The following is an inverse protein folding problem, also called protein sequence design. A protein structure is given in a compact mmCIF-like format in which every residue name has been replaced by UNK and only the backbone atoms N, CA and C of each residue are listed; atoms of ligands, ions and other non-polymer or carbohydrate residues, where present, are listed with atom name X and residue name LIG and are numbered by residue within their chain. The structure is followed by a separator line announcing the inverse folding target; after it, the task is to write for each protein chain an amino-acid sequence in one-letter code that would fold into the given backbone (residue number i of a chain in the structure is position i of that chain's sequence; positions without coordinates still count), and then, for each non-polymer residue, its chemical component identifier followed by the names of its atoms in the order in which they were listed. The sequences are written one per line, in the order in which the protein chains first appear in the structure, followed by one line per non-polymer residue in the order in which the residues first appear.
data_IF_467249130761
#
_entry.id   IF_467249130761
#
_cell.length_a   1.000
_cell.length_b   1.000
_cell.length_c   1.000
_cell.angle_alpha   90.00
_cell.angle_beta   90.00
_cell.angle_gamma   90.00
#
_symmetry.space_group_name_H-M   'P 1'
#
loop_
_entity.id
_entity.type
_entity.pdbx_description
1 polymer ?
#
# COMPACT_ATOMS: atom_id res chain seq x y z
N UNK A 1 18.35 -18.87 6.17
CA UNK A 1 17.65 -20.03 6.54
C UNK A 1 17.00 -19.62 7.93
N UNK A 2 15.75 -20.10 7.72
CA UNK A 2 15.30 -19.99 8.84
C UNK A 2 14.48 -20.74 10.22
N UNK A 3 14.90 -21.04 11.49
CA UNK A 3 14.67 -21.84 12.24
C UNK A 3 13.35 -21.37 13.12
N UNK A 4 12.02 -22.33 13.22
CA UNK A 4 11.23 -22.21 14.17
C UNK A 4 10.55 -22.99 14.84
N UNK A 5 10.68 -22.77 16.59
CA UNK A 5 10.54 -23.92 17.29
C UNK A 5 8.82 -23.27 17.88
N UNK A 6 7.99 -23.89 17.97
CA UNK A 6 6.68 -23.93 19.04
C UNK A 6 6.92 -24.13 19.56
N UNK A 7 6.31 -23.71 21.29
CA UNK A 7 6.49 -24.56 22.49
C UNK A 7 4.77 -23.98 22.76
N UNK A 8 4.13 -24.83 23.06
CA UNK A 8 2.81 -24.43 23.67
C UNK A 8 3.26 -24.45 25.56
N UNK A 9 2.38 -23.54 26.51
CA UNK A 9 2.46 -24.24 27.39
C UNK A 9 1.30 -22.96 28.05
N UNK A 10 0.74 -23.33 29.50
CA UNK A 10 -0.20 -23.10 29.60
C UNK A 10 -0.09 -22.12 30.73
N UNK A 11 1.02 -22.34 31.18
CA UNK A 11 1.68 -21.33 32.29
C UNK A 11 2.95 -21.47 32.23
N UNK A 12 3.45 -19.90 32.91
CA UNK A 12 4.65 -18.60 32.55
C UNK A 12 5.71 -20.03 33.46
N UNK A 13 5.72 -20.73 34.22
CA UNK A 13 6.62 -21.32 35.20
C UNK A 13 6.40 -22.74 35.09
N UNK A 14 4.89 -22.98 34.16
CA UNK A 14 4.48 -25.03 33.89
C UNK A 14 5.58 -25.79 33.04
N UNK A 15 5.14 -26.65 32.74
CA UNK A 15 5.98 -27.53 31.96
C UNK A 15 5.05 -27.77 30.45
N UNK A 16 6.25 -27.77 29.41
CA UNK A 16 5.53 -27.36 28.03
C UNK A 16 4.92 -29.16 27.40
N UNK A 17 3.57 -28.48 26.94
CA UNK A 17 2.59 -29.55 27.11
C UNK A 17 2.73 -29.59 25.24
N UNK A 18 3.32 -28.76 24.75
CA UNK A 18 3.45 -29.53 23.50
C UNK A 18 5.14 -28.57 22.57
N UNK A 19 5.70 -29.36 21.98
CA UNK A 19 7.32 -28.68 21.31
C UNK A 19 7.16 -29.28 20.20
N UNK A 20 6.94 -28.25 18.84
CA UNK A 20 7.27 -28.88 17.49
C UNK A 20 8.58 -27.97 17.05
N UNK A 21 9.07 -28.43 15.76
CA UNK A 21 9.86 -27.82 15.39
C UNK A 21 8.87 -27.39 13.99
N UNK A 22 9.04 -26.53 13.53
CA UNK A 22 7.90 -25.51 12.54
C UNK A 22 8.84 -25.55 11.60
N UNK A 23 10.11 -25.46 11.53
CA UNK A 23 11.02 -25.04 10.46
C UNK A 23 12.59 -25.31 11.33
N UNK A 24 12.89 -26.39 10.56
CA UNK A 24 14.60 -26.26 11.09
C UNK A 24 15.45 -26.35 9.77
N UNK A 25 16.12 -24.94 9.59
CA UNK A 25 17.17 -24.52 8.35
C UNK A 25 16.43 -24.57 7.09
N UNK A 26 15.14 -23.98 7.74
CA UNK A 26 14.29 -23.93 5.90
C UNK A 26 15.12 -23.01 5.40
N UNK A 27 14.90 -23.22 4.05
CA UNK A 27 15.22 -22.22 2.74
C UNK A 27 13.86 -21.54 2.31
N UNK A 28 13.52 -20.64 2.93
CA UNK A 28 12.28 -20.04 2.83
C UNK A 28 12.66 -18.95 1.22
N UNK A 29 11.46 -19.32 0.38
CA UNK A 29 11.62 -18.99 -1.30
C UNK A 29 10.98 -17.55 -1.01
N UNK A 30 12.17 -16.32 -1.23
CA UNK A 30 11.49 -15.32 -1.29
C UNK A 30 10.89 -15.08 -2.73
N UNK A 31 9.45 -14.94 -2.53
CA UNK A 31 8.76 -14.66 -3.18
C UNK A 31 9.39 -13.07 -3.92
N UNK A 32 9.50 -13.36 -5.09
CA UNK A 32 9.53 -12.05 -6.03
C UNK A 32 8.31 -11.74 -5.60
N UNK A 33 8.37 -10.35 -4.98
CA UNK A 33 7.22 -9.28 -4.85
C UNK A 33 7.27 -8.76 -6.04
N UNK A 34 6.21 -9.12 -7.38
CA UNK A 34 5.97 -8.92 -8.96
C UNK A 34 4.59 -8.35 -8.55
N UNK A 35 4.93 -6.88 -8.00
CA UNK A 35 3.74 -5.56 -7.85
C UNK A 35 3.27 -5.36 -8.96
N UNK A 36 3.78 -6.00 -10.49
CA UNK A 36 2.83 -5.59 -11.30
C UNK A 36 2.06 -7.11 -11.94
N UNK A 37 1.68 -7.95 -10.46
CA UNK A 37 1.40 -8.87 -10.27
C UNK A 37 -0.25 -8.84 -10.45
N UNK A 38 -0.88 -9.66 -11.14
CA UNK A 38 -2.73 -9.33 -11.31
C UNK A 38 -3.30 -9.46 -10.11
N UNK A 39 -4.38 -9.14 -10.19
CA UNK A 39 -5.44 -9.28 -8.95
C UNK A 39 -5.15 -10.70 -7.83
N UNK A 40 -5.07 -10.22 -6.58
CA UNK A 40 -4.32 -11.76 -5.29
C UNK A 40 -6.15 -12.04 -6.13
N UNK A 41 -7.11 -12.00 -6.08
CA UNK A 41 -8.07 -13.29 -6.31
C UNK A 41 -8.52 -12.28 -7.94
N UNK A 42 -8.29 -13.74 -8.69
CA UNK A 42 -8.98 -13.47 -9.99
C UNK A 42 -10.09 -12.82 -10.47
N UNK A 43 -9.81 -12.05 -11.20
CA UNK A 43 -11.17 -11.13 -11.64
C UNK A 43 -12.26 -10.79 -10.43
N UNK A 44 -11.20 -10.00 -9.20
CA UNK A 44 -12.35 -9.55 -7.91
C UNK A 44 -13.31 -8.22 -8.89
N UNK A 45 -14.37 -8.39 -8.12
CA UNK A 45 -15.29 -7.34 -8.51
C UNK A 45 -15.76 -7.25 -7.07
N UNK A 46 -15.30 -5.77 -6.72
CA UNK A 46 -16.07 -5.03 -5.17
C UNK A 46 -17.78 -5.31 -5.39
N UNK A 47 -18.15 -5.15 -6.48
CA UNK A 47 -19.87 -5.30 -6.87
C UNK A 47 -19.67 -6.31 -6.24
N UNK A 48 -19.59 -7.30 -6.51
CA UNK A 48 -20.14 -8.41 -6.30
C UNK A 48 -19.13 -8.80 -5.05
N UNK A 49 -18.64 -8.96 -4.72
CA UNK A 49 -17.75 -8.80 -3.00
C UNK A 49 -19.18 -8.51 -1.94
N UNK A 50 -19.24 -7.09 -2.14
CA UNK A 50 -21.00 -6.44 -1.55
C UNK A 50 -21.85 -7.18 -1.40
N UNK A 51 -22.24 -7.73 -2.35
CA UNK A 51 -23.32 -8.16 -2.97
C UNK A 51 -23.33 -9.97 -2.04
N UNK A 52 -22.16 -10.22 -2.39
CA UNK A 52 -22.14 -11.69 -1.30
C UNK A 52 -22.33 -11.69 0.09
N UNK A 53 -22.54 -10.71 0.76
CA UNK A 53 -22.21 -9.99 2.36
C UNK A 53 -23.70 -9.61 2.34
N UNK A 54 -24.36 -9.45 1.52
CA UNK A 54 -25.93 -8.93 1.68
C UNK A 54 -25.72 -7.07 2.01
N UNK A 55 -24.67 -6.93 1.59
CA UNK A 55 -24.37 -5.11 1.77
C UNK A 55 -24.45 -4.47 0.33
N UNK A 56 -25.04 -3.46 0.22
CA UNK A 56 -25.82 -2.40 -0.74
C UNK A 56 -24.54 -1.87 -1.45
N UNK A 57 -24.09 -1.77 -2.52
CA UNK A 57 -22.59 -1.19 -3.00
C UNK A 57 -22.55 0.18 -2.86
N UNK A 58 -23.94 0.78 -2.87
CA UNK A 58 -24.03 2.45 -2.18
C UNK A 58 -23.49 2.54 -0.89
N UNK A 59 -24.15 1.52 0.09
CA UNK A 59 -23.85 1.54 1.70
C UNK A 59 -22.64 1.80 2.00
N UNK A 60 -22.30 2.62 2.97
CA UNK A 60 -21.34 3.14 3.70
C UNK A 60 -20.71 1.42 4.39
N UNK A 61 -19.59 1.27 3.96
CA UNK A 61 -19.10 -0.16 4.61
C UNK A 61 -18.92 0.02 6.37
N UNK A 62 -19.65 -1.35 6.89
CA UNK A 62 -19.20 -1.16 8.08
C UNK A 62 -17.66 -1.41 8.82
N UNK A 63 -16.78 -1.04 9.70
CA UNK A 63 -15.72 -1.02 10.11
C UNK A 63 -14.99 -2.56 9.79
N UNK A 64 -15.92 -3.64 10.48
CA UNK A 64 -15.90 -4.77 10.64
C UNK A 64 -16.06 -4.73 8.83
N UNK A 65 -16.98 -4.85 8.34
CA UNK A 65 -16.73 -5.26 6.93
C UNK A 65 -15.62 -4.34 6.03
N UNK A 66 -14.29 -3.22 6.25
CA UNK A 66 -14.01 -2.99 6.15
C UNK A 66 -12.48 -4.07 6.58
N UNK A 67 -12.66 -4.32 7.52
CA UNK A 67 -11.13 -5.41 7.95
C UNK A 67 -11.90 -6.34 7.11
N UNK A 68 -12.73 -7.19 7.26
CA UNK A 68 -13.07 -8.36 6.40
C UNK A 68 -12.39 -8.10 5.27
N UNK A 69 -12.77 -6.62 4.36
CA UNK A 69 -12.31 -6.62 3.23
C UNK A 69 -10.73 -6.61 2.69
N UNK A 70 -10.02 -6.08 3.49
CA UNK A 70 -8.52 -5.85 3.41
C UNK A 70 -7.92 -7.39 4.08
N UNK A 71 -8.29 -8.13 4.52
CA UNK A 71 -7.78 -9.75 5.47
C UNK A 71 -8.21 -10.46 4.09
N UNK A 72 -9.04 -10.08 3.31
CA UNK A 72 -9.81 -11.15 2.35
C UNK A 72 -8.82 -11.05 1.29
N UNK A 73 -8.64 -9.86 1.07
CA UNK A 73 -8.01 -8.84 -0.39
C UNK A 73 -6.70 -8.92 -0.44
N UNK A 74 -6.48 -9.60 1.10
CA UNK A 74 -4.85 -9.50 1.90
C UNK A 74 -4.08 -8.08 1.50
N UNK A 75 -4.90 -6.86 1.77
CA UNK A 75 -4.42 -5.18 1.57
C UNK A 75 -3.93 -5.20 3.17
N UNK A 76 -4.26 -5.89 3.94
CA UNK A 76 -4.10 -5.32 5.62
C UNK A 76 -2.22 -5.41 5.74
N UNK A 77 -1.55 -6.27 4.87
CA UNK A 77 -0.31 -6.35 5.77
C UNK A 77 0.85 -4.77 4.93
N UNK A 78 0.14 -4.38 3.91
CA UNK A 78 0.87 -3.28 3.00
C UNK A 78 0.00 -1.75 3.47
N UNK A 79 -1.20 -1.47 4.10
CA UNK A 79 -1.60 -0.57 4.70
C UNK A 79 -0.54 -0.27 5.97
N UNK A 80 -0.22 1.55 5.85
CA UNK A 80 0.15 2.07 7.26
C UNK A 80 -1.16 1.52 8.41
N UNK A 81 -0.24 1.72 9.77
CA UNK A 81 -1.43 1.34 10.46
C UNK A 81 -1.80 3.01 11.34
N UNK A 82 -1.48 3.89 10.72
CA UNK A 82 -2.33 5.50 10.58
C UNK A 82 -2.08 5.90 9.03
N UNK A 83 -3.46 6.33 9.06
CA UNK A 83 -3.81 6.79 7.59
C UNK A 83 -3.00 7.92 7.41
N UNK A 84 -2.91 8.75 6.02
CA UNK A 84 -2.07 9.81 5.76
C UNK A 84 -3.06 11.35 6.49
N UNK A 85 -2.77 11.93 6.87
CA UNK A 85 -3.51 13.30 6.80
C UNK A 85 -3.57 14.24 5.91
N UNK A 86 -4.94 14.36 5.38
CA UNK A 86 -5.04 15.35 3.94
C UNK A 86 -4.97 16.81 4.88
N UNK A 87 -5.76 16.90 6.31
CA UNK A 87 -5.31 17.95 6.42
C UNK A 87 -4.32 18.61 7.53
N UNK A 88 -3.45 17.51 7.52
CA UNK A 88 -1.80 17.37 8.33
C UNK A 88 -1.11 19.11 7.44
N UNK A 89 -0.28 19.26 8.63
CA UNK A 89 0.72 20.51 7.77
C UNK A 89 1.48 20.31 6.54
N UNK A 90 1.68 18.85 6.01
CA UNK A 90 2.62 18.68 4.83
C UNK A 90 1.51 19.39 3.70
N UNK A 91 0.26 19.34 3.84
CA UNK A 91 -0.61 20.00 2.87
C UNK A 91 -1.24 21.39 2.92
N UNK A 92 -1.05 21.94 4.25
CA UNK A 92 -1.77 22.86 4.67
C UNK A 92 -2.97 23.37 3.78
N UNK A 93 -4.05 22.64 3.91
CA UNK A 93 -5.15 22.91 3.50
C UNK A 93 -5.24 22.90 1.85
N UNK A 94 -4.35 23.29 1.15
CA UNK A 94 -4.51 22.89 -0.01
C UNK A 94 -4.22 21.64 -0.72
N UNK A 95 -4.69 22.06 -2.33
CA UNK A 95 -4.21 20.14 -3.16
C UNK A 95 -3.36 20.21 -3.76
N UNK A 96 -2.39 21.41 -3.47
CA UNK A 96 -0.99 21.47 -3.78
C UNK A 96 0.35 22.28 -2.72
N UNK A 97 1.27 21.44 -2.27
CA UNK A 97 2.30 21.84 -1.53
C UNK A 97 3.57 21.70 -2.43
N UNK A 98 4.65 22.37 -2.15
CA UNK A 98 6.04 22.47 -2.62
C UNK A 98 7.11 22.76 -2.00
N UNK A 99 8.30 21.98 -1.67
CA UNK A 99 9.16 22.58 -0.93
C UNK A 99 10.42 22.26 -2.11
N UNK A 100 10.08 22.93 -2.89
CA UNK A 100 11.28 23.08 -4.33
C UNK A 100 10.93 24.46 -4.76
N UNK A 101 12.10 24.97 -5.35
CA UNK A 101 12.03 26.52 -6.42
C UNK A 101 11.48 26.54 -7.82
N UNK A 102 11.56 24.97 -8.14
CA UNK A 102 11.04 25.38 -9.32
C UNK A 102 9.72 25.59 -9.66
N UNK A 103 10.06 26.52 -10.67
CA UNK A 103 8.27 26.80 -11.14
C UNK A 103 7.92 25.56 -12.14
N UNK A 104 6.69 24.49 -11.35
CA UNK A 104 5.72 23.63 -12.29
C UNK A 104 4.53 23.90 -12.60
N UNK A 105 4.17 23.42 -13.28
CA UNK A 105 3.23 23.58 -14.15
C UNK A 105 1.85 22.07 -13.53
N UNK A 106 1.44 22.28 -12.42
CA UNK A 106 0.62 21.35 -11.60
C UNK A 106 -0.90 21.22 -12.57
N UNK A 107 -1.27 19.92 -12.43
CA UNK A 107 -2.46 19.68 -12.52
C UNK A 107 -3.98 19.94 -11.78
N UNK A 108 -4.86 20.01 -11.83
CA UNK A 108 -6.24 19.90 -10.78
C UNK A 108 -6.15 18.89 -10.25
N UNK A 109 -6.67 18.83 -9.00
CA UNK A 109 -6.97 17.33 -8.46
C UNK A 109 -8.24 17.50 -7.95
N UNK A 110 -8.47 16.22 -8.16
CA UNK A 110 -9.78 16.03 -7.25
C UNK A 110 -10.00 16.47 -5.85
N UNK A 111 -11.11 16.80 -5.66
CA UNK A 111 -11.15 17.31 -4.04
C UNK A 111 -10.96 16.08 -2.83
N UNK A 112 -10.80 14.77 -2.93
CA UNK A 112 -10.43 14.10 -2.46
C UNK A 112 -8.74 13.81 -2.20
N UNK A 113 -8.26 14.34 -2.84
CA UNK A 113 -6.39 14.07 -3.43
C UNK A 113 -6.01 15.58 -2.32
N UNK A 114 -4.49 15.36 -2.00
CA UNK A 114 -3.86 16.51 -1.72
C UNK A 114 -2.57 15.62 -1.91
N UNK A 115 -1.64 16.78 -2.25
CA UNK A 115 -0.12 16.08 -2.80
C UNK A 115 0.79 17.23 -2.54
N UNK A 116 1.74 16.71 -2.27
CA UNK A 116 3.22 17.89 -2.44
C UNK A 116 4.12 17.22 -3.12
N UNK A 117 5.04 18.56 -3.24
CA UNK A 117 6.29 18.38 -4.54
C UNK A 117 7.46 17.88 -3.25
N UNK A 118 8.15 17.25 -3.40
CA UNK A 118 9.08 17.22 -2.56
C UNK A 118 10.58 18.15 -3.31
N UNK A 119 11.27 18.59 -1.84
CA UNK A 119 12.50 19.34 -2.15
C UNK A 119 13.33 19.16 -3.57
N UNK A 120 13.16 17.70 -3.97
CA UNK A 120 14.15 17.27 -5.13
C UNK A 120 12.91 17.62 -6.27
N UNK A 121 11.82 17.97 -6.17
CA UNK A 121 11.50 18.34 -7.34
C UNK A 121 10.92 17.41 -8.57
N UNK A 122 11.54 16.46 -8.15
CA UNK A 122 11.22 14.95 -8.74
C UNK A 122 10.25 13.78 -7.64
N UNK A 123 10.49 14.37 -7.26
CA UNK A 123 9.23 13.21 -6.29
C UNK A 123 7.92 14.15 -5.56
N UNK A 124 6.85 13.02 -5.76
CA UNK A 124 5.58 13.70 -5.29
C UNK A 124 5.54 12.75 -3.84
N UNK A 125 4.63 13.34 -2.98
CA UNK A 125 3.85 12.89 -1.88
C UNK A 125 2.48 13.11 -2.37
N UNK A 126 1.40 11.91 -2.42
CA UNK A 126 0.08 11.91 -2.00
C UNK A 126 -0.74 11.61 -0.87
N UNK A 127 -2.01 12.00 -0.49
CA UNK A 127 -2.84 11.09 0.04
C UNK A 127 -4.12 11.12 -0.49
N UNK A 128 -5.01 10.22 -0.69
CA UNK A 128 -6.21 10.56 -1.64
C UNK A 128 -7.09 9.69 -0.29
N UNK A 129 -8.15 10.26 -0.06
CA UNK A 129 -9.09 10.04 0.16
C UNK A 129 -10.23 8.89 0.01
N UNK A 130 -10.75 7.58 0.55
CA UNK A 130 -11.59 7.18 -0.41
C UNK A 130 -12.41 6.26 0.56
N UNK A 131 -14.01 7.01 0.11
CA UNK A 131 -15.29 7.03 1.19
C UNK A 131 -15.77 5.29 1.00
N UNK A 132 -15.05 4.22 0.01
CA UNK A 132 -15.50 3.13 0.47
C UNK A 132 -14.87 2.21 1.14
N UNK A 133 -14.13 2.67 1.70
CA UNK A 133 -13.06 2.13 2.84
C UNK A 133 -12.88 2.48 3.68
N UNK A 134 -13.67 3.76 3.80
CA UNK A 134 -13.21 4.76 4.78
C UNK A 134 -12.06 5.80 5.04
N UNK A 135 -11.24 4.95 4.30
CA UNK A 135 -9.60 5.70 4.56
C UNK A 135 -8.85 6.00 3.79
N UNK A 136 -7.85 6.58 3.99
CA UNK A 136 -6.48 7.53 3.43
C UNK A 136 -5.71 6.47 2.76
N UNK A 137 -5.31 6.80 1.62
CA UNK A 137 -4.31 5.78 0.80
C UNK A 137 -3.20 6.86 0.43
N UNK A 138 -2.11 6.72 1.39
CA UNK A 138 -0.60 7.31 0.65
C UNK A 138 -0.23 6.69 -0.34
N UNK A 139 0.60 7.70 -1.14
CA UNK A 139 1.53 7.30 -2.29
C UNK A 139 2.72 8.63 -2.27
N UNK A 140 3.47 7.36 -2.59
CA UNK A 140 4.55 8.79 -3.08
C UNK A 140 5.23 7.70 -4.54
N UNK A 141 6.19 9.01 -5.34
CA UNK A 141 6.98 8.56 -6.17
C UNK A 141 8.48 9.49 -6.29
N UNK A 142 9.37 9.06 -5.97
CA UNK A 142 10.76 9.63 -6.01
C UNK A 142 11.49 9.27 -7.35
N UNK A 143 11.82 10.17 -8.20
CA UNK A 143 12.90 10.12 -9.42
C UNK A 143 14.05 10.54 -8.98
N UNK A 144 15.01 9.52 -8.63
CA UNK A 144 16.58 10.05 -8.43
C UNK A 144 17.20 9.69 -9.15
N UNK A 145 17.41 10.68 -10.27
CA UNK A 145 19.27 10.38 -10.88
C UNK A 145 20.68 10.16 -10.97
N UNK A 146 20.66 10.36 -9.46
CA UNK A 146 21.83 10.58 -9.10
C UNK A 146 22.04 9.21 -8.54
N UNK A 147 21.15 8.67 -7.71
CA UNK A 147 21.22 6.64 -7.32
C UNK A 147 20.88 6.01 -8.74
N UNK A 148 20.14 6.69 -9.84
CA UNK A 148 19.96 5.90 -10.89
C UNK A 148 18.44 5.11 -10.07
N UNK A 149 17.62 5.36 -9.56
CA UNK A 149 16.27 4.86 -8.92
C UNK A 149 15.07 5.48 -9.26
N UNK A 150 14.08 4.81 -9.33
CA UNK A 150 12.66 5.59 -9.38
C UNK A 150 11.99 4.63 -8.47
N UNK A 151 11.83 5.63 -7.38
CA UNK A 151 11.21 5.04 -6.01
C UNK A 151 10.08 5.19 -5.68
N UNK A 152 8.68 4.07 -5.83
CA UNK A 152 7.39 4.30 -5.63
C UNK A 152 7.00 3.75 -4.59
N UNK A 153 5.89 4.01 -4.11
CA UNK A 153 5.11 3.46 -2.58
C UNK A 153 3.79 3.97 -2.72
N UNK A 154 2.83 2.59 -2.85
CA UNK A 154 1.73 3.10 -1.81
C UNK A 154 1.80 2.02 -0.81
N UNK A 155 1.39 2.90 -0.23
CA UNK A 155 1.31 3.02 1.79
C UNK A 155 2.39 2.31 1.79
N UNK A 156 2.79 0.60 2.71
CA UNK A 156 3.92 0.11 2.79
C UNK A 156 4.55 -0.57 2.07
N UNK A 157 3.85 -0.91 1.04
CA UNK A 157 4.09 -1.23 -0.53
C UNK A 157 5.51 -0.53 -1.23
N UNK A 158 6.73 -1.13 -1.51
CA UNK A 158 7.61 -0.08 -1.85
C UNK A 158 8.24 -0.48 -3.06
N UNK A 159 8.42 -0.27 -4.27
CA UNK A 159 8.95 -0.59 -5.60
C UNK A 159 9.95 0.59 -5.97
N UNK A 160 11.12 -0.31 -6.35
CA UNK A 160 12.43 0.28 -6.81
C UNK A 160 12.31 -0.29 -8.34
N UNK A 161 12.88 0.79 -8.99
CA UNK A 161 13.17 0.51 -10.49
C UNK A 161 14.62 1.06 -11.03
N UNK A 162 15.12 1.03 -11.47
CA UNK A 162 16.86 1.25 -12.11
C UNK A 162 16.43 2.00 -13.56
N UNK A 163 16.75 3.59 -13.45
CA UNK A 163 16.18 4.43 -14.33
C UNK A 163 16.80 3.78 -15.59
N UNK A 164 17.71 3.31 -15.77
CA UNK A 164 18.22 2.71 -16.90
C UNK A 164 17.38 1.13 -17.63
N UNK A 165 16.48 0.61 -16.72
CA UNK A 165 15.63 -0.05 -17.53
C UNK A 165 13.97 0.58 -17.36
N UNK A 166 14.39 1.82 -17.41
CA UNK A 166 12.49 2.70 -17.21
C UNK A 166 12.44 2.76 -18.37
N UNK A 167 11.57 2.49 -19.14
CA UNK A 167 10.75 3.44 -20.21
C UNK A 167 9.58 4.76 -19.89
N UNK A 168 10.59 5.41 -20.54
CA UNK A 168 10.17 7.24 -20.11
C UNK A 168 9.03 7.15 -21.34
N UNK A 169 7.81 8.03 -21.44
CA UNK A 169 6.93 8.14 -22.20
C UNK A 169 5.86 6.99 -22.50
N UNK A 170 5.69 6.12 -21.59
CA UNK A 170 4.21 5.00 -21.57
C UNK A 170 3.91 5.64 -20.55
N UNK A 171 2.70 5.16 -20.14
CA UNK A 171 1.49 4.25 -19.25
C UNK A 171 1.63 3.32 -18.18
N UNK A 172 2.60 4.10 -17.26
CA UNK A 172 2.85 2.38 -16.53
C UNK A 172 1.76 2.66 -15.27
N UNK A 173 1.32 1.27 -14.96
CA UNK A 173 0.65 1.10 -13.71
C UNK A 173 1.30 0.49 -12.99
N UNK A 174 0.83 0.71 -11.60
CA UNK A 174 0.96 -0.50 -10.26
C UNK A 174 -0.22 -0.44 -9.43
N UNK A 175 0.04 -1.93 -9.01
CA UNK A 175 -1.23 -2.16 -8.69
C UNK A 175 -0.58 -2.90 -6.94
N UNK A 176 -1.82 -2.80 -6.26
CA UNK A 176 -1.25 -3.49 -5.10
C UNK A 176 -2.37 -4.07 -4.94
N UNK A 177 -2.51 -6.07 -4.93
CA UNK A 177 -3.26 -7.08 -4.80
C UNK A 177 -4.25 -6.68 -6.26
N UNK A 178 -4.09 -6.44 -6.81
CA UNK A 178 -4.81 -5.58 -8.07
C UNK A 178 -6.02 -5.35 -7.58
N UNK A 179 -6.27 -4.35 -6.23
CA UNK A 179 -7.05 -3.95 -5.69
C UNK A 179 -7.11 -2.17 -5.60
N UNK A 180 -5.85 -2.09 -5.61
CA UNK A 180 -5.61 0.16 -5.30
C UNK A 180 -4.50 -0.44 -6.95
N UNK A 181 -4.70 0.67 -7.90
CA UNK A 181 -4.40 0.69 -9.18
C UNK A 181 -3.89 2.25 -8.82
N UNK A 182 -2.68 2.64 -9.59
CA UNK A 182 -1.99 3.85 -9.90
C UNK A 182 -2.17 3.66 -11.52
#
# INVERSE_FOLDING_TARGET
MVSMNLTLSYESAGPVEAANILMDKALLSKKQCDWSSDFHISGFSLYTYLINRNHGPTDPLTPNLILQFMEDTNLAPFMQDEMCNRTGDLYNNESWTQDCAANLTLPTLSDKVNAHITTMCTGVEACIENDLIERSIEFSLLLDPCSNRLSISIERARYNRTLSDFEFGEDHYYNLQGIVRL
#
